data_IF_736534133218
#
_entry.id   IF_736534133218
#
_cell.length_a   1.000
_cell.length_b   1.000
_cell.length_c   1.000
_cell.angle_alpha   90.00
_cell.angle_beta   90.00
_cell.angle_gamma   90.00
#
_symmetry.space_group_name_H-M   'P 1'
#
loop_
_entity.id
_entity.type
_entity.pdbx_description
1 polymer ?
#
# COMPACT_ATOMS: atom_id res chain seq x y z
N UNK A 1 4.84 8.68 19.86
CA UNK A 1 5.83 7.53 19.43
C UNK A 1 6.32 7.25 18.28
N UNK A 2 7.79 7.61 18.58
CA UNK A 2 8.48 7.44 16.82
C UNK A 2 8.84 6.15 16.45
N UNK A 3 8.31 5.74 15.32
CA UNK A 3 9.23 4.39 14.93
C UNK A 3 10.08 4.29 15.77
N UNK A 4 10.95 2.83 15.82
CA UNK A 4 12.24 2.49 16.33
C UNK A 4 12.72 2.31 15.28
N UNK A 5 13.66 3.30 15.02
CA UNK A 5 15.19 3.62 13.94
C UNK A 5 15.14 1.99 13.62
N UNK A 6 14.42 0.91 12.90
CA UNK A 6 15.27 0.35 12.42
C UNK A 6 15.84 0.48 11.29
N UNK A 7 17.30 0.20 11.13
CA UNK A 7 18.24 0.74 9.74
C UNK A 7 17.54 0.17 8.47
N UNK A 8 16.70 -0.33 8.12
CA UNK A 8 16.00 -0.56 6.92
C UNK A 8 14.79 0.14 6.52
N UNK A 9 15.07 0.24 5.28
CA UNK A 9 14.20 1.52 3.91
C UNK A 9 12.66 1.18 4.59
N UNK A 10 11.95 1.76 5.24
CA UNK A 10 10.64 1.68 5.76
C UNK A 10 9.67 1.79 4.15
N UNK A 11 10.35 2.05 3.01
CA UNK A 11 9.41 1.93 1.79
C UNK A 11 9.01 1.20 1.11
N UNK A 12 8.87 0.13 1.59
CA UNK A 12 8.43 -1.40 0.93
C UNK A 12 7.81 -1.87 1.85
N UNK A 13 6.78 -2.36 1.38
CA UNK A 13 5.56 -3.17 2.19
C UNK A 13 5.16 -4.95 1.35
N UNK A 14 5.48 -5.44 2.04
CA UNK A 14 4.88 -6.80 1.21
C UNK A 14 3.40 -6.81 1.56
N UNK A 15 2.94 -6.79 0.19
CA UNK A 15 1.25 -7.21 0.64
C UNK A 15 0.59 -8.70 0.36
N UNK A 16 0.35 -8.79 0.96
CA UNK A 16 -0.26 -10.44 1.73
C UNK A 16 -1.60 -10.72 1.28
N UNK A 17 -2.59 -9.87 0.00
CA UNK A 17 -3.75 -10.50 -0.15
C UNK A 17 -3.59 -11.78 -1.14
N UNK A 18 -2.87 -12.58 -2.18
CA UNK A 18 -2.44 -13.70 -2.90
C UNK A 18 -1.78 -15.00 -1.87
N UNK A 19 -1.46 -14.64 -0.45
CA UNK A 19 -0.58 -15.92 -0.01
C UNK A 19 -1.64 -16.73 0.05
N UNK A 20 -2.81 -17.21 0.49
CA UNK A 20 -4.02 -17.87 0.06
C UNK A 20 -4.02 -19.23 -0.86
N UNK A 21 -3.48 -18.56 -2.59
CA UNK A 21 -2.80 -19.22 -3.46
C UNK A 21 -2.02 -19.70 -3.83
N UNK A 22 -1.18 -19.86 -2.71
CA UNK A 22 0.10 -20.45 -2.10
C UNK A 22 0.26 -21.21 -1.52
N UNK A 23 1.12 -22.59 -1.35
CA UNK A 23 1.11 -23.75 -0.41
C UNK A 23 2.36 -23.22 0.70
N UNK A 24 2.35 -23.54 2.11
CA UNK A 24 3.09 -23.34 3.12
C UNK A 24 4.21 -23.17 2.56
N UNK A 25 5.30 -24.26 1.79
CA UNK A 25 6.26 -24.06 1.87
C UNK A 25 6.66 -22.70 0.66
N UNK A 26 5.73 -22.58 -0.01
CA UNK A 26 5.76 -21.11 -0.86
C UNK A 26 5.71 -19.77 -0.32
N UNK A 27 4.82 -19.75 0.66
CA UNK A 27 4.80 -18.60 1.53
C UNK A 27 5.93 -18.53 2.75
N UNK A 28 6.72 -19.39 2.95
CA UNK A 28 7.32 -19.98 3.76
C UNK A 28 8.96 -19.10 3.00
N UNK A 29 9.25 -19.48 2.04
CA UNK A 29 10.03 -18.89 0.94
C UNK A 29 9.91 -17.22 0.69
N UNK A 30 8.89 -16.83 0.51
CA UNK A 30 8.57 -15.55 0.37
C UNK A 30 8.55 -14.60 1.31
N UNK A 31 8.22 -15.24 2.53
CA UNK A 31 8.55 -14.45 3.34
C UNK A 31 10.34 -14.56 4.15
N UNK A 32 10.67 -15.25 4.18
CA UNK A 32 12.07 -15.67 4.01
C UNK A 32 13.03 -14.28 3.08
N UNK A 33 12.42 -14.52 1.70
CA UNK A 33 13.24 -13.64 0.89
C UNK A 33 12.61 -11.97 1.08
N UNK A 34 11.73 -11.75 1.44
CA UNK A 34 11.02 -10.44 2.15
C UNK A 34 11.88 -9.95 3.00
N UNK A 35 12.56 -10.30 4.36
CA UNK A 35 12.87 -10.45 5.43
C UNK A 35 14.41 -10.12 4.81
N UNK A 36 15.31 -11.10 3.97
CA UNK A 36 16.32 -10.79 3.39
C UNK A 36 16.78 -9.71 2.60
N UNK A 37 15.50 -9.14 2.29
CA UNK A 37 15.32 -7.84 1.36
C UNK A 37 15.00 -6.57 2.36
N UNK A 38 14.80 -7.14 3.76
CA UNK A 38 14.84 -6.00 4.67
C UNK A 38 13.25 -5.19 5.08
N UNK A 39 13.04 -6.01 3.96
CA UNK A 39 11.11 -5.60 3.93
C UNK A 39 10.81 -6.29 5.35
N UNK A 40 10.11 -5.48 6.41
CA UNK A 40 9.37 -5.71 7.59
C UNK A 40 7.84 -5.19 8.05
N UNK A 41 7.72 -4.47 6.73
CA UNK A 41 6.30 -4.62 7.34
C UNK A 41 5.16 -5.27 5.96
N UNK A 42 3.91 -6.06 6.41
CA UNK A 42 3.19 -6.91 5.72
C UNK A 42 1.86 -6.02 6.01
N UNK A 43 1.18 -6.30 4.62
CA UNK A 43 -0.20 -5.60 4.36
C UNK A 43 -1.27 -6.88 4.56
N UNK A 44 -2.22 -6.75 4.82
CA UNK A 44 -3.13 -7.86 5.24
C UNK A 44 -4.75 -7.13 4.94
N UNK A 45 -5.69 -8.26 4.80
CA UNK A 45 -7.22 -7.20 5.01
C UNK A 45 -7.76 -8.95 5.12
N UNK A 46 -8.92 -8.53 6.19
CA UNK A 46 -9.65 -9.38 7.08
C UNK A 46 -10.26 -10.41 5.94
N UNK A 47 -10.79 -10.01 4.36
CA UNK A 47 -11.06 -10.36 3.44
C UNK A 47 -10.25 -11.27 2.75
N UNK A 48 -8.93 -10.73 2.41
CA UNK A 48 -7.79 -11.69 1.71
C UNK A 48 -7.78 -13.03 2.13
N UNK A 49 -8.39 -13.85 1.05
CA UNK A 49 -8.99 -15.27 1.33
C UNK A 49 -9.76 -15.82 2.06
N UNK A 50 -11.08 -14.82 2.80
CA UNK A 50 -12.16 -14.96 3.48
C UNK A 50 -11.02 -15.14 4.66
N UNK A 51 -10.05 -14.14 5.30
CA UNK A 51 -8.92 -14.42 6.62
C UNK A 51 -7.61 -16.10 6.33
N UNK A 52 -8.02 -16.71 5.21
CA UNK A 52 -7.11 -17.64 4.90
C UNK A 52 -5.48 -17.16 4.78
N UNK A 53 -5.38 -16.00 4.00
CA UNK A 53 -3.99 -15.25 4.15
C UNK A 53 -3.41 -14.59 4.98
N UNK A 54 -3.97 -14.43 6.63
CA UNK A 54 -3.52 -14.26 7.76
C UNK A 54 -3.16 -14.96 8.30
N UNK A 55 -3.96 -16.75 7.97
CA UNK A 55 -3.29 -18.00 8.79
C UNK A 55 -2.33 -18.36 8.21
N UNK A 56 -1.88 -18.59 7.05
CA UNK A 56 -1.40 -18.88 6.27
C UNK A 56 0.35 -18.17 6.63
N UNK A 57 -0.22 -17.03 6.77
CA UNK A 57 1.17 -15.97 7.29
C UNK A 57 1.37 -16.22 8.32
N UNK A 58 0.71 -16.12 9.56
CA UNK A 58 0.84 -16.58 10.46
C UNK A 58 1.99 -17.82 10.76
N UNK A 59 1.53 -18.90 10.13
CA UNK A 59 2.28 -20.19 10.51
C UNK A 59 3.49 -20.11 9.62
N UNK A 60 3.74 -19.11 8.70
CA UNK A 60 4.96 -19.24 7.97
C UNK A 60 6.15 -18.65 9.06
N UNK A 61 5.58 -17.79 9.52
CA UNK A 61 6.06 -16.59 10.47
C UNK A 61 6.62 -17.27 11.75
N UNK A 62 5.51 -18.18 12.23
CA UNK A 62 5.84 -19.33 13.37
C UNK A 62 7.32 -20.16 12.83
N UNK A 63 7.04 -20.61 11.60
CA UNK A 63 8.10 -21.81 11.21
C UNK A 63 9.34 -20.80 10.55
N UNK A 64 9.63 -19.68 10.52
CA UNK A 64 10.51 -18.81 10.31
C UNK A 64 11.51 -18.56 11.75
N UNK A 65 10.46 -18.79 13.00
CA UNK A 65 10.86 -18.73 14.24
C UNK A 65 10.72 -16.74 14.31
N UNK A 66 10.16 -16.24 13.38
CA UNK A 66 10.45 -14.37 13.54
C UNK A 66 9.52 -13.78 14.70
N UNK A 67 10.23 -13.40 15.48
CA UNK A 67 9.64 -12.00 16.80
C UNK A 67 8.51 -10.99 15.93
N UNK A 68 7.64 -11.46 16.81
CA UNK A 68 6.44 -10.27 16.52
C UNK A 68 6.93 -8.82 16.50
N UNK A 69 8.16 -8.70 17.43
CA UNK A 69 8.52 -6.97 17.57
C UNK A 69 9.67 -6.82 16.53
N UNK A 70 10.15 -7.42 15.88
CA UNK A 70 10.88 -7.31 14.86
C UNK A 70 9.98 -7.06 13.31
N UNK A 71 9.06 -7.23 13.26
CA UNK A 71 7.79 -7.14 12.00
C UNK A 71 6.92 -6.03 12.59
N UNK A 72 6.39 -5.49 11.26
CA UNK A 72 4.85 -4.22 11.50
C UNK A 72 3.90 -4.90 10.88
N UNK A 73 2.80 -4.98 11.76
CA UNK A 73 1.97 -5.89 11.02
C UNK A 73 0.54 -4.43 10.89
N UNK A 74 0.11 -4.73 9.74
CA UNK A 74 -0.90 -4.00 8.80
C UNK A 74 -2.19 -4.84 8.43
N UNK A 75 -3.32 -4.22 8.72
CA UNK A 75 -4.41 -4.86 8.62
C UNK A 75 -5.62 -4.52 8.20
N UNK A 76 -7.00 -4.52 7.28
CA UNK A 76 -7.91 -3.76 7.09
C UNK A 76 -8.82 -4.46 7.37
N UNK A 77 -10.30 -3.63 7.84
CA UNK A 77 -11.64 -4.32 8.11
C UNK A 77 -12.49 -3.01 7.25
N UNK A 78 -13.74 -3.53 6.56
CA UNK A 78 -15.02 -2.51 6.57
C UNK A 78 -15.46 -2.76 4.76
N UNK A 79 -14.69 -3.80 4.31
CA UNK A 79 -15.48 -4.28 3.36
C UNK A 79 -16.40 -5.94 3.89
N UNK A 80 -17.91 -5.72 3.36
CA UNK A 80 -18.85 -6.48 3.34
C UNK A 80 -18.90 -6.97 2.38
N UNK A 81 -19.83 -8.11 2.14
CA UNK A 81 -20.20 -9.07 0.67
C UNK A 81 -21.85 -8.17 0.27
N UNK A 82 -21.12 -6.88 -0.46
CA UNK A 82 -22.38 -6.34 -1.37
C UNK A 82 -22.25 -4.65 -0.38
N UNK A 83 -21.59 -4.83 0.37
CA UNK A 83 -21.56 -3.59 1.55
C UNK A 83 -20.15 -3.13 1.95
N UNK A 84 -19.95 -2.09 2.22
CA UNK A 84 -19.31 -1.34 3.39
C UNK A 84 -19.57 -1.00 4.47
N UNK A 85 -19.02 -1.68 5.74
CA UNK A 85 -19.26 -1.09 7.34
C UNK A 85 -18.31 -0.48 8.16
N UNK A 86 -18.36 0.69 8.61
CA UNK A 86 -17.57 1.23 9.20
C UNK A 86 -18.37 0.88 10.83
N UNK A 87 -19.23 0.45 11.10
CA UNK A 87 -20.16 0.58 12.66
C UNK A 87 -18.55 0.28 13.76
N UNK A 88 -18.92 0.69 14.46
CA UNK A 88 -17.79 0.32 15.92
C UNK A 88 -18.27 -1.23 16.13
N UNK A 89 -19.09 -1.75 16.21
CA UNK A 89 -19.44 -3.00 16.34
C UNK A 89 -18.61 -4.20 15.21
N UNK A 90 -18.62 -3.68 14.38
CA UNK A 90 -17.95 -4.46 12.94
C UNK A 90 -16.55 -4.18 13.24
N UNK A 91 -15.98 -3.11 13.17
CA UNK A 91 -14.22 -3.06 13.72
C UNK A 91 -13.81 -3.63 14.93
N UNK A 92 -14.40 -3.28 15.97
CA UNK A 92 -14.31 -4.33 16.98
C UNK A 92 -14.05 -5.91 16.67
N UNK A 93 -15.57 -6.02 16.17
CA UNK A 93 -15.50 -7.97 16.04
C UNK A 93 -14.56 -8.04 14.56
N UNK A 94 -13.64 -7.05 13.84
CA UNK A 94 -13.26 -7.35 12.83
C UNK A 94 -11.65 -7.89 13.32
N UNK A 95 -11.04 -7.00 14.13
CA UNK A 95 -9.74 -6.62 14.63
C UNK A 95 -9.54 -7.95 15.53
N UNK A 96 -10.69 -8.37 16.41
CA UNK A 96 -10.82 -9.73 17.01
C UNK A 96 -10.46 -10.86 16.44
N UNK A 97 -11.25 -11.36 15.50
CA UNK A 97 -10.76 -12.16 13.70
C UNK A 97 -9.44 -11.96 13.25
N UNK A 98 -8.96 -10.91 13.24
CA UNK A 98 -7.79 -10.66 12.29
C UNK A 98 -6.71 -10.83 13.22
N UNK A 99 -6.79 -10.61 14.60
CA UNK A 99 -5.54 -11.19 15.63
C UNK A 99 -5.64 -12.66 15.92
N UNK A 100 -7.07 -13.17 16.44
CA UNK A 100 -7.01 -14.47 16.01
C UNK A 100 -5.88 -15.19 14.92
N UNK A 101 -6.58 -14.62 13.67
CA UNK A 101 -6.16 -15.25 12.43
C UNK A 101 -4.36 -15.10 12.53
N UNK A 102 -3.82 -14.23 12.71
CA UNK A 102 -2.40 -13.41 12.70
C UNK A 102 -1.40 -13.93 13.97
N UNK A 103 -2.42 -14.66 14.95
CA UNK A 103 -1.93 -14.89 16.08
C UNK A 103 -1.17 -14.12 16.75
N UNK A 104 -1.81 -12.93 17.74
CA UNK A 104 -1.06 -12.12 17.74
C UNK A 104 -1.69 -11.47 18.58
N UNK A 105 -1.65 -10.52 19.68
CA UNK A 105 -1.94 -10.02 20.40
C UNK A 105 -2.58 -7.88 20.11
N UNK A 106 -1.54 -7.87 19.10
CA UNK A 106 -2.25 -6.73 18.61
C UNK A 106 -1.53 -6.44 16.85
N UNK A 107 -2.27 -5.44 16.40
CA UNK A 107 -1.61 -4.81 14.93
C UNK A 107 -0.95 -3.67 15.14
N UNK A 108 -0.09 -3.36 14.31
CA UNK A 108 0.65 -1.58 14.29
C UNK A 108 0.18 -1.10 13.98
N UNK A 109 -0.84 -1.36 12.76
CA UNK A 109 -1.83 -0.36 11.93
C UNK A 109 -3.19 -0.99 11.43
N UNK A 110 -4.09 -0.43 12.15
CA UNK A 110 -5.47 -0.38 11.27
C UNK A 110 -6.02 0.45 9.97
N UNK A 111 -6.12 0.03 9.20
CA UNK A 111 -6.86 0.56 8.04
C UNK A 111 -8.48 0.23 7.82
N UNK A 112 -9.21 1.59 7.91
CA UNK A 112 -10.47 1.21 7.11
C UNK A 112 -10.57 1.32 5.57
N UNK A 113 -10.79 -0.31 5.24
CA UNK A 113 -10.08 -0.62 3.75
C UNK A 113 -11.28 0.30 2.34
N UNK A 114 -12.04 0.87 3.02
CA UNK A 114 -12.74 1.99 1.81
C UNK A 114 -13.69 3.00 2.33
N UNK A 115 -14.19 3.69 1.34
CA UNK A 115 -15.03 4.91 2.23
C UNK A 115 -16.04 4.61 2.09
N UNK A 116 -16.92 4.07 3.58
CA UNK A 116 -18.16 3.89 4.11
C UNK A 116 -18.94 4.97 3.72
N UNK A 117 -19.98 4.91 3.08
CA UNK A 117 -21.19 6.47 2.78
C UNK A 117 -22.45 6.24 4.05
N UNK A 118 -22.17 5.75 4.27
CA UNK A 118 -22.87 5.48 5.86
C UNK A 118 -22.06 5.71 6.94
N UNK A 119 -21.02 6.10 7.20
CA UNK A 119 -19.84 6.18 8.10
C UNK A 119 -20.62 7.10 8.77
N UNK A 120 -20.49 6.97 10.20
CA UNK A 120 -20.83 7.55 11.49
C UNK A 120 -19.49 7.86 12.49
N UNK A 121 -18.60 9.19 12.27
CA UNK A 121 -17.38 9.39 12.77
C UNK A 121 -17.39 8.67 13.99
N UNK A 122 -17.89 9.60 14.74
CA UNK A 122 -18.51 8.95 15.83
C UNK A 122 -18.35 7.97 16.70
N UNK A 123 -19.17 6.98 15.48
CA UNK A 123 -18.49 5.31 15.90
C UNK A 123 -17.06 4.91 15.57
N UNK A 124 -16.36 5.57 14.77
CA UNK A 124 -15.14 4.78 14.43
C UNK A 124 -14.46 5.50 15.23
N UNK A 125 -14.77 6.46 15.90
CA UNK A 125 -14.05 7.38 16.87
C UNK A 125 -13.97 6.25 18.13
N UNK A 126 -15.17 6.34 18.75
CA UNK A 126 -15.63 4.73 19.47
C UNK A 126 -14.74 3.72 19.70
N UNK A 127 -14.88 3.65 18.56
CA UNK A 127 -14.07 1.96 18.30
C UNK A 127 -12.21 1.95 18.06
N UNK A 128 -12.23 2.93 17.75
CA UNK A 128 -10.76 3.35 17.45
C UNK A 128 -10.18 3.85 19.31
N UNK A 129 -10.17 4.41 19.81
CA UNK A 129 -10.50 4.55 21.10
C UNK A 129 -10.13 3.29 22.29
N UNK A 130 -11.38 2.91 21.83
CA UNK A 130 -11.42 1.48 22.84
C UNK A 130 -10.19 0.20 22.25
N UNK A 131 -9.85 0.60 21.07
CA UNK A 131 -9.13 -0.49 20.50
C UNK A 131 -7.57 0.04 20.96
N UNK A 132 -7.30 0.96 20.52
CA UNK A 132 -5.87 1.83 21.46
C UNK A 132 -5.87 1.57 22.91
N UNK A 133 -7.13 2.01 23.51
CA UNK A 133 -7.04 1.58 25.26
C UNK A 133 -6.43 0.61 25.45
N UNK A 134 -7.23 -0.39 25.14
CA UNK A 134 -6.78 -1.96 25.12
C UNK A 134 -5.23 -2.30 24.45
N UNK A 135 -4.63 -1.49 23.75
CA UNK A 135 -3.49 -2.06 23.01
C UNK A 135 -3.45 -3.44 22.06
N UNK A 136 -5.09 -3.05 21.51
CA UNK A 136 -4.92 -3.77 20.16
C UNK A 136 -4.51 -3.55 19.20
N UNK A 137 -4.55 -2.13 18.89
CA UNK A 137 -4.00 -1.99 17.99
C UNK A 137 -3.42 -0.07 18.04
N UNK A 138 -2.05 0.25 17.55
CA UNK A 138 -1.05 0.87 17.96
C UNK A 138 -1.42 2.20 17.03
N UNK A 139 -2.25 2.32 15.93
CA UNK A 139 -2.11 3.30 15.28
C UNK A 139 -3.18 3.12 13.54
N UNK A 140 -3.76 4.07 13.73
CA UNK A 140 -4.91 4.07 12.52
C UNK A 140 -4.65 4.65 11.25
N UNK A 141 -5.00 4.11 10.51
CA UNK A 141 -5.58 4.95 8.71
C UNK A 141 -6.60 4.84 8.04
N UNK A 142 -6.85 5.10 6.89
CA UNK A 142 -7.74 4.72 5.95
C UNK A 142 -7.15 3.93 4.24
N UNK A 143 -7.58 3.82 3.41
CA UNK A 143 -7.71 3.58 2.41
C UNK A 143 -8.27 3.83 1.24
N UNK A 144 -8.31 4.36 -0.10
CA UNK A 144 -8.92 4.92 -0.90
C UNK A 144 -9.47 6.16 -0.63
N UNK A 145 -10.09 6.74 0.81
CA UNK A 145 -10.31 7.95 1.17
C UNK A 145 -9.66 9.13 0.23
N UNK A 146 -10.77 9.96 -0.05
CA UNK A 146 -10.85 11.28 -0.64
C UNK A 146 -10.60 12.44 0.69
N UNK A 147 -9.35 13.87 0.41
CA UNK A 147 -9.27 14.76 1.13
C UNK A 147 -10.37 14.88 2.30
N UNK A 148 -11.37 15.35 2.32
CA UNK A 148 -13.02 15.72 2.96
C UNK A 148 -13.06 14.73 3.26
N UNK A 149 -13.03 13.27 3.27
CA UNK A 149 -13.70 12.12 3.82
C UNK A 149 -12.75 11.86 4.72
N UNK A 150 -11.00 12.31 5.15
CA UNK A 150 -10.25 12.24 5.67
C UNK A 150 -10.71 13.30 6.59
N UNK A 151 -10.88 14.15 6.93
CA UNK A 151 -11.06 15.56 7.39
C UNK A 151 -11.82 15.00 8.06
N UNK A 152 -13.38 15.00 7.36
CA UNK A 152 -14.36 14.46 8.17
C UNK A 152 -14.64 13.10 9.12
N UNK A 153 -13.77 12.60 9.00
CA UNK A 153 -12.95 11.27 9.76
C UNK A 153 -12.02 11.75 11.27
N UNK A 154 -11.71 12.64 10.97
CA UNK A 154 -10.21 13.15 11.47
C UNK A 154 -10.75 14.29 12.43
N UNK A 155 -11.90 14.74 11.93
CA UNK A 155 -12.49 15.66 13.48
C UNK A 155 -13.20 15.27 14.69
N UNK A 156 -13.44 13.65 14.07
CA UNK A 156 -13.96 13.13 14.92
C UNK A 156 -12.64 12.41 16.27
N UNK A 157 -11.83 11.94 15.71
CA UNK A 157 -10.98 11.23 16.38
C UNK A 157 -9.65 11.70 17.30
N UNK A 158 -9.72 11.27 18.23
CA UNK A 158 -8.57 12.04 19.52
C UNK A 158 -6.79 11.58 18.75
N UNK A 159 -7.34 10.59 18.06
CA UNK A 159 -5.52 10.15 17.40
C UNK A 159 -5.50 10.38 15.60
N UNK A 160 -3.82 10.83 15.50
CA UNK A 160 -4.33 11.09 13.83
C UNK A 160 -4.57 9.66 13.15
N UNK A 161 -4.74 10.37 11.80
CA UNK A 161 -4.58 9.44 11.25
C UNK A 161 -2.94 9.27 10.34
N UNK A 162 -2.46 7.97 10.49
CA UNK A 162 -1.05 7.66 9.77
C UNK A 162 -1.07 7.44 8.22
N UNK A 163 -1.87 6.75 7.73
CA UNK A 163 -1.65 6.71 6.69
C UNK A 163 -3.02 6.91 5.92
N UNK A 164 -2.81 7.36 4.65
CA UNK A 164 -4.33 6.89 3.04
C UNK A 164 -3.31 5.72 2.40
N UNK A 165 -4.13 4.29 1.83
CA UNK A 165 -3.94 3.58 0.74
C UNK A 165 -4.56 3.59 -0.26
N UNK A 166 -3.46 4.23 -1.35
CA UNK A 166 -4.76 4.48 -2.92
C UNK A 166 -3.44 3.12 -3.96
N UNK A 167 -4.64 3.31 -5.11
CA UNK A 167 -3.92 2.86 -6.23
C UNK A 167 -2.67 4.01 -6.99
N UNK A 168 -1.47 3.51 -6.78
CA UNK A 168 -0.54 4.69 -7.53
C UNK A 168 0.46 3.79 -8.14
N UNK A 169 1.08 4.10 -9.65
CA UNK A 169 2.10 3.35 -10.70
C UNK A 169 1.94 3.77 -11.77
N UNK A 170 2.57 3.87 -12.19
CA UNK A 170 2.85 4.36 -13.91
C UNK A 170 2.07 4.18 -14.33
N UNK A 171 0.91 2.90 -14.82
CA UNK A 171 -0.53 2.76 -15.60
C UNK A 171 -1.74 3.50 -14.61
N UNK A 172 -1.90 3.87 -13.64
CA UNK A 172 -2.22 4.79 -12.81
C UNK A 172 -1.77 5.85 -12.11
N UNK A 173 -1.50 6.84 -13.28
CA UNK A 173 -1.17 8.57 -12.63
C UNK A 173 -2.04 9.08 -12.14
N UNK A 174 -3.56 9.18 -12.01
CA UNK A 174 -4.40 9.92 -11.71
C UNK A 174 -4.50 10.43 -10.48
N UNK A 175 -3.94 10.28 -9.25
CA UNK A 175 -3.47 10.68 -8.04
C UNK A 175 -2.49 12.26 -8.42
N UNK A 176 -1.51 12.67 -9.69
CA UNK A 176 -0.78 13.56 -9.76
C UNK A 176 -1.36 13.94 -11.25
N UNK A 177 -2.02 13.50 -11.86
CA UNK A 177 -2.34 14.23 -13.23
C UNK A 177 -2.84 15.39 -13.45
N UNK A 178 -3.60 15.96 -12.09
CA UNK A 178 -4.47 17.25 -12.30
C UNK A 178 -3.61 18.15 -11.92
N UNK A 179 -2.55 18.00 -10.81
CA UNK A 179 -1.63 18.81 -10.84
C UNK A 179 -0.11 19.05 -12.26
N UNK A 180 -0.13 18.28 -12.55
CA UNK A 180 1.03 18.02 -13.90
C UNK A 180 0.06 18.91 -15.07
N UNK A 181 -1.14 18.73 -15.13
CA UNK A 181 -1.71 18.97 -16.76
C UNK A 181 -2.64 20.18 -16.70
N UNK A 182 -2.22 20.87 -15.12
CA UNK A 182 -2.92 21.76 -14.45
C UNK A 182 -3.30 23.19 -15.95
N UNK A 183 -4.48 23.96 -15.63
CA UNK A 183 -4.61 24.97 -16.88
C UNK A 183 -4.73 24.55 -18.03
N UNK A 184 -4.93 22.81 -18.68
CA UNK A 184 -4.79 22.24 -19.88
C UNK A 184 -6.02 21.83 -20.03
N UNK A 185 -6.19 21.63 -21.58
CA UNK A 185 -7.33 21.20 -22.00
C UNK A 185 -7.35 18.90 -22.26
N UNK A 186 -6.19 18.74 -21.51
CA UNK A 186 -6.16 17.32 -21.43
C UNK A 186 -7.08 16.71 -20.18
N UNK A 187 -7.59 15.41 -20.32
CA UNK A 187 -8.67 14.86 -19.74
C UNK A 187 -7.89 14.87 -18.19
N UNK A 188 -6.58 14.60 -18.24
CA UNK A 188 -5.81 14.62 -16.81
C UNK A 188 -5.83 15.81 -15.85
N UNK A 189 -6.31 16.69 -16.77
CA UNK A 189 -6.87 17.90 -15.86
C UNK A 189 -7.37 18.00 -14.84
N UNK A 190 -8.54 17.22 -14.62
CA UNK A 190 -9.44 17.02 -13.89
C UNK A 190 -9.21 16.59 -12.92
N UNK A 191 -9.37 17.14 -11.78
CA UNK A 191 -8.85 16.53 -10.34
C UNK A 191 -10.58 15.69 -10.01
N UNK A 192 -10.06 14.25 -9.86
CA UNK A 192 -11.17 13.57 -9.71
C UNK A 192 -10.82 12.81 -8.02
N UNK A 193 -10.14 13.18 -7.57
CA UNK A 193 -9.87 12.45 -6.09
C UNK A 193 -8.90 13.47 -5.27
N UNK A 194 -9.50 14.87 -5.58
CA UNK A 194 -9.25 16.08 -4.36
C UNK A 194 -7.77 16.06 -4.29
N UNK A 195 -6.52 15.58 -5.06
CA UNK A 195 -5.46 16.07 -4.59
C UNK A 195 -4.81 15.09 -3.75
N UNK A 196 -5.46 14.31 -4.01
CA UNK A 196 -5.34 13.23 -2.37
C UNK A 196 -3.54 13.28 -1.80
N UNK A 197 -2.58 13.40 -3.22
CA UNK A 197 -1.21 13.52 -2.41
C UNK A 197 -0.62 14.39 -1.77
N UNK A 198 -1.01 15.03 -2.57
CA UNK A 198 -0.63 16.70 -1.94
C UNK A 198 -1.16 17.06 -0.55
N UNK A 199 -2.50 16.76 -0.28
CA UNK A 199 -3.49 16.81 0.78
C UNK A 199 -2.78 16.06 1.76
N UNK A 200 -2.35 14.59 1.78
CA UNK A 200 -1.69 13.61 2.76
C UNK A 200 0.05 14.22 3.00
N UNK A 201 0.52 14.26 1.88
CA UNK A 201 1.84 15.06 2.32
C UNK A 201 1.78 16.19 3.21
N UNK A 202 1.00 17.17 3.01
CA UNK A 202 0.60 18.59 3.57
C UNK A 202 -0.09 18.24 5.20
N UNK A 203 -0.50 17.45 5.80
CA UNK A 203 -1.07 16.28 6.74
C UNK A 203 -0.36 15.38 7.19
N UNK A 204 0.84 15.41 6.74
CA UNK A 204 1.80 14.47 7.42
C UNK A 204 1.20 12.64 7.17
N UNK A 205 0.18 12.66 6.54
CA UNK A 205 -0.08 10.99 6.08
C UNK A 205 0.73 10.77 4.97
N UNK A 206 0.95 9.05 5.80
CA UNK A 206 2.04 8.38 4.43
C UNK A 206 0.88 7.83 3.58
N UNK A 207 1.51 7.97 2.02
CA UNK A 207 0.26 7.56 1.19
C UNK A 207 1.47 5.98 0.99
N UNK A 208 0.37 4.80 0.92
CA UNK A 208 0.70 3.91 0.37
C UNK A 208 0.09 3.09 -0.90
N UNK A 209 1.26 2.87 -1.70
CA UNK A 209 0.61 2.68 -3.16
C UNK A 209 0.46 1.16 -3.44
N UNK A 210 -0.80 0.74 -3.09
CA UNK A 210 -1.04 -0.42 -3.92
C UNK A 210 -1.01 -0.54 -4.87
N UNK A 211 -0.96 -2.09 -5.80
CA UNK A 211 -0.67 -2.31 -7.13
C UNK A 211 -0.16 -2.08 -7.93
N UNK A 212 1.43 -0.92 -7.48
CA UNK A 212 1.94 -0.42 -8.69
C UNK A 212 2.50 -0.64 -9.82
N UNK A 213 2.44 -1.85 -10.07
CA UNK A 213 2.62 -2.46 -11.61
C UNK A 213 1.17 -2.36 -12.50
N UNK A 214 -0.08 -2.65 -11.86
CA UNK A 214 -1.39 -3.35 -12.54
C UNK A 214 -1.80 -1.93 -12.97
N UNK A 215 -2.29 -2.44 -14.30
CA UNK A 215 -3.50 -1.47 -14.92
C UNK A 215 -4.77 -1.85 -14.83
N UNK A 216 -5.75 -0.75 -14.91
CA UNK A 216 -7.49 -0.91 -14.30
C UNK A 216 -7.68 -1.32 -13.58
N UNK A 217 -8.86 -1.82 -13.05
CA UNK A 217 -9.01 -2.29 -11.77
C UNK A 217 -8.78 -4.23 -11.55
N UNK A 218 -7.07 -4.33 -11.51
CA UNK A 218 -7.48 -5.75 -11.83
C UNK A 218 -6.95 -6.32 -12.91
N UNK A 219 -7.26 -5.56 -14.06
CA UNK A 219 -7.26 -6.11 -15.58
C UNK A 219 -5.61 -6.63 -15.80
N UNK A 220 -4.50 -6.41 -15.29
CA UNK A 220 -3.28 -7.34 -15.22
C UNK A 220 -1.94 -6.60 -14.93
N UNK A 221 -0.98 -6.95 -15.17
CA UNK A 221 0.38 -6.51 -14.74
C UNK A 221 0.87 -5.75 -16.76
N UNK A 222 1.57 -4.05 -16.26
CA UNK A 222 1.71 -3.70 -17.39
C UNK A 222 3.22 -4.25 -18.12
N UNK A 223 4.00 -4.87 -16.97
CA UNK A 223 5.31 -5.81 -17.46
C UNK A 223 5.26 -6.48 -18.66
N UNK A 224 6.01 -6.29 -19.29
CA UNK A 224 5.88 -7.11 -20.59
C UNK A 224 4.82 -7.20 -21.29
N UNK A 225 3.20 -6.37 -21.12
CA UNK A 225 2.52 -6.11 -21.84
C UNK A 225 2.51 -5.40 -23.12
N UNK A 226 2.11 -6.28 -24.29
CA UNK A 226 2.05 -5.48 -25.85
C UNK A 226 0.80 -3.85 -25.52
N UNK A 227 0.19 -4.09 -24.84
CA UNK A 227 -0.71 -2.49 -24.64
C UNK A 227 0.35 -1.29 -24.04
N UNK A 228 1.33 -1.84 -23.82
CA UNK A 228 1.94 -0.80 -23.00
C UNK A 228 3.93 -0.89 -23.66
N UNK A 229 3.71 -0.96 -24.88
CA UNK A 229 5.31 -1.23 -25.60
C UNK A 229 5.82 -0.58 -25.39
N UNK A 230 5.98 1.02 -25.45
CA UNK A 230 6.64 2.02 -25.06
C UNK A 230 6.68 2.38 -23.72
N UNK A 231 6.19 2.44 -22.98
CA UNK A 231 6.25 2.05 -21.79
C UNK A 231 7.48 1.17 -21.39
N UNK A 232 7.23 0.06 -21.93
CA UNK A 232 8.17 -1.10 -21.23
C UNK A 232 9.32 -1.24 -21.98
N UNK A 233 9.37 -0.22 -23.07
CA UNK A 233 10.74 0.01 -24.36
C UNK A 233 11.38 0.90 -23.08
N UNK A 234 10.88 2.01 -22.65
CA UNK A 234 11.50 2.74 -21.84
C UNK A 234 12.38 2.29 -20.46
N UNK A 235 11.37 1.29 -19.51
CA UNK A 235 11.70 0.63 -18.29
C UNK A 235 12.77 -0.41 -18.63
N UNK A 236 13.05 -0.82 -19.94
CA UNK A 236 13.86 -1.50 -20.30
C UNK A 236 15.03 -0.47 -20.28
N UNK A 237 15.32 0.21 -20.86
CA UNK A 237 16.15 1.82 -21.34
C UNK A 237 16.66 1.54 -20.05
N UNK A 238 15.86 2.05 -19.05
CA UNK A 238 16.74 2.62 -17.59
C UNK A 238 16.99 1.38 -16.85
N UNK A 239 16.32 0.30 -16.95
CA UNK A 239 17.10 -1.12 -16.38
C UNK A 239 18.65 -1.25 -16.52
N UNK A 240 18.48 -0.75 -17.62
CA UNK A 240 20.19 -1.02 -18.12
C UNK A 240 20.60 -0.12 -17.17
N UNK A 241 20.37 1.25 -17.50
CA UNK A 241 21.30 2.40 -17.19
C UNK A 241 21.83 2.42 -15.70
N UNK A 242 20.43 1.74 -14.96
CA UNK A 242 20.86 1.77 -13.49
C UNK A 242 21.25 0.24 -12.73
N UNK A 243 21.12 -0.81 -13.83
CA UNK A 243 22.14 -1.66 -13.45
C UNK A 243 20.86 -2.92 -12.69
N UNK A 244 19.58 -2.37 -12.96
CA UNK A 244 18.52 -3.19 -11.88
C UNK A 244 17.29 -4.00 -13.22
N UNK A 245 16.07 -4.32 -12.46
CA UNK A 245 15.01 -4.77 -13.37
C UNK A 245 14.06 -3.21 -13.82
N UNK A 246 13.31 -3.88 -14.77
CA UNK A 246 12.38 -2.83 -15.11
C UNK A 246 11.04 -2.84 -13.84
N UNK A 247 10.91 -3.76 -13.51
CA UNK A 247 10.08 -3.61 -12.00
C UNK A 247 10.76 -2.89 -11.34
N UNK A 248 12.34 -3.10 -10.55
CA UNK A 248 13.07 -2.30 -9.50
C UNK A 248 12.31 -0.86 -10.36
N UNK A 249 12.66 -0.54 -11.98
CA UNK A 249 12.29 0.80 -12.22
C UNK A 249 11.09 1.42 -11.96
N UNK A 250 10.10 0.53 -12.29
CA UNK A 250 8.80 0.99 -11.95
C UNK A 250 8.43 1.58 -10.31
N UNK A 251 9.38 0.72 -9.46
CA UNK A 251 8.59 0.86 -8.07
C UNK A 251 9.61 1.75 -7.54
N UNK A 252 10.86 2.38 -8.16
CA UNK A 252 11.22 3.67 -8.05
C UNK A 252 11.19 4.84 -8.28
N UNK A 253 10.21 4.63 -9.58
CA UNK A 253 9.38 5.76 -9.94
C UNK A 253 8.32 6.13 -9.20
N UNK A 254 7.67 5.54 -8.30
CA UNK A 254 7.03 5.82 -7.29
C UNK A 254 7.59 6.59 -6.03
N UNK A 255 8.89 5.83 -5.52
CA UNK A 255 9.77 6.09 -4.56
C UNK A 255 9.85 7.47 -4.81
N UNK A 256 10.64 7.91 -5.94
CA UNK A 256 11.16 8.81 -6.28
C UNK A 256 10.23 10.25 -5.78
N UNK A 257 9.00 10.10 -6.11
CA UNK A 257 8.17 11.21 -5.38
C UNK A 257 8.22 11.89 -4.10
N UNK A 258 8.49 13.18 -4.14
CA UNK A 258 9.22 14.00 -2.73
C UNK A 258 8.13 13.59 -1.40
N UNK A 259 6.76 13.08 -1.48
CA UNK A 259 5.55 12.92 -0.94
C UNK A 259 5.90 11.48 0.19
N UNK A 260 7.18 10.80 0.09
CA UNK A 260 7.80 9.69 0.95
C UNK A 260 6.73 9.16 0.90
N UNK A 261 6.60 8.25 -0.54
CA UNK A 261 5.30 7.01 -0.56
C UNK A 261 6.17 5.87 0.29
N UNK A 262 5.17 4.59 0.39
CA UNK A 262 5.24 3.24 0.65
C UNK A 262 4.92 2.92 -0.36
N UNK A 263 5.49 1.73 -1.06
CA UNK A 263 5.07 0.68 -1.69
C UNK A 263 4.61 -0.63 -1.38
N UNK A 264 3.33 -0.71 -1.72
CA UNK A 264 2.91 -2.32 -1.87
C UNK A 264 3.41 -3.60 -2.44
N UNK A 265 4.63 -4.21 -2.64
CA UNK A 265 4.78 -5.15 -3.32
C UNK A 265 3.80 -6.46 -3.35
N UNK A 266 3.06 -6.81 -4.38
CA UNK A 266 2.66 -7.81 -4.85
C UNK A 266 2.96 -8.73 -5.30
N UNK A 267 3.68 -9.25 -5.53
CA UNK A 267 4.70 -10.13 -5.52
C UNK A 267 4.72 -11.46 -4.75
N UNK A 268 4.23 -13.17 -5.61
CA UNK A 268 4.24 -14.09 -4.59
C UNK A 268 5.39 -14.97 -4.94
N UNK A 269 6.44 -14.45 -6.16
CA UNK A 269 7.83 -15.10 -6.59
C UNK A 269 8.88 -14.35 -5.47
N UNK A 270 9.75 -14.93 -4.90
CA UNK A 270 10.87 -14.70 -4.21
C UNK A 270 11.81 -13.66 -5.27
N UNK A 271 12.24 -14.81 -6.14
CA UNK A 271 12.95 -13.72 -7.16
C UNK A 271 12.49 -12.49 -7.39
N UNK A 272 11.52 -12.52 -7.76
CA UNK A 272 10.72 -11.06 -8.16
C UNK A 272 11.21 -10.43 -7.17
N UNK A 273 10.65 -10.77 -6.10
CA UNK A 273 10.72 -9.95 -5.01
C UNK A 273 11.66 -8.99 -4.72
N UNK A 274 12.68 -10.26 -4.70
CA UNK A 274 14.19 -9.48 -4.27
C UNK A 274 14.96 -8.62 -5.35
N UNK A 275 14.50 -9.01 -6.76
CA UNK A 275 14.89 -8.02 -7.88
C UNK A 275 13.99 -6.19 -7.78
N UNK A 276 13.03 -6.25 -6.94
CA UNK A 276 11.99 -5.16 -7.16
C UNK A 276 12.26 -4.46 -5.87
N UNK A 277 13.05 -5.35 -5.05
CA UNK A 277 13.29 -4.58 -3.72
C UNK A 277 14.68 -3.65 -3.60
N UNK A 278 15.33 -3.79 -5.03
CA UNK A 278 16.51 -3.19 -5.47
C UNK A 278 16.06 -1.96 -5.92
N UNK A 279 14.70 -1.25 -5.61
CA UNK A 279 13.92 0.10 -6.12
C UNK A 279 14.85 0.97 -5.51
N UNK A 280 14.89 0.49 -4.13
CA UNK A 280 15.31 1.74 -2.74
C UNK A 280 16.48 2.29 -2.77
N UNK A 281 17.56 1.19 -3.78
CA UNK A 281 19.05 1.35 -4.13
C UNK A 281 19.35 3.00 -5.43
N UNK A 282 17.68 2.88 -6.23
CA UNK A 282 17.72 3.41 -7.85
C UNK A 282 17.38 5.09 -7.13
N UNK A 283 18.78 5.61 -7.03
CA UNK A 283 18.75 7.28 -7.93
C UNK A 283 18.05 7.93 -8.57
N UNK A 284 16.48 7.44 -9.17
CA UNK A 284 16.19 7.91 -10.21
C UNK A 284 15.79 9.57 -10.76
N UNK A 285 17.29 9.97 -11.79
CA UNK A 285 16.94 10.82 -12.45
C UNK A 285 15.70 11.69 -12.86
N UNK A 286 15.58 12.74 -12.55
CA UNK A 286 14.57 13.78 -12.81
C UNK A 286 13.55 13.61 -14.49
N UNK A 287 14.69 13.84 -15.34
CA UNK A 287 14.35 13.50 -16.31
C UNK A 287 13.62 12.04 -16.92
N UNK A 288 14.67 11.03 -16.26
CA UNK A 288 13.87 9.90 -16.49
C UNK A 288 12.64 9.63 -15.86
N UNK A 289 12.36 10.33 -14.55
CA UNK A 289 10.93 10.25 -14.09
C UNK A 289 10.05 10.50 -14.99
N UNK A 290 10.14 11.90 -15.69
CA UNK A 290 9.48 12.35 -16.38
C UNK A 290 9.13 11.83 -17.90
N UNK A 291 9.93 10.97 -18.39
CA UNK A 291 10.47 10.19 -20.03
C UNK A 291 9.39 9.25 -19.22
N UNK A 292 9.50 8.38 -18.20
CA UNK A 292 8.63 6.86 -17.54
C UNK A 292 7.58 7.55 -17.79
N UNK A 293 6.46 8.56 -17.42
CA UNK A 293 5.81 9.28 -17.21
C UNK A 293 4.72 9.80 -18.43
N UNK A 294 5.85 10.09 -19.74
CA UNK A 294 5.19 10.07 -20.71
C UNK A 294 5.16 8.65 -21.72
N UNK A 295 6.50 8.13 -21.72
CA UNK A 295 6.25 6.73 -21.55
C UNK A 295 4.67 5.88 -21.52
N UNK A 296 4.41 5.94 -20.26
CA UNK A 296 3.17 5.67 -19.77
C UNK A 296 1.37 6.23 -20.84
N UNK A 297 1.62 7.04 -21.71
CA UNK A 297 0.79 7.87 -22.25
C UNK A 297 0.12 9.21 -21.67
N UNK A 298 1.11 9.46 -20.36
CA UNK A 298 0.58 11.22 -19.79
C UNK A 298 1.21 12.14 -20.96
N UNK A 299 0.40 13.13 -21.24
CA UNK A 299 1.20 14.60 -22.20
C UNK A 299 1.47 15.07 -20.70
N UNK A 300 2.59 15.98 -21.51
CA UNK A 300 2.55 17.10 -20.77
C UNK A 300 2.58 18.38 -21.23
N UNK A 301 2.20 19.54 -20.77
CA UNK A 301 2.48 20.81 -21.80
C UNK A 301 3.55 21.08 -22.02
#
# INVERSE_FOLDING_TARGET
MTMPATGNDDRLILGCWRLHERTPDQIVMLLEAALESGIRQFDHADIYGSGGSERLFAQAMQTLGCKRESIVLQSKCGIREGFYDSSAQHILNSVDGILSRLNTDYIDTLLLHRPDALMEPAEVAEAFNHLQAVGKVLRFGVSNFRPMQIELLQSALNQPLCANQVQFGLAHTGPIDAALQANTRFGGSLDRDGSVIDYCRMNGLRVQAWSPLQFGMFEGNFLGHPAFAELNHELNNMAQIYGCSAGAIAIAWILRHPANLQVLLGSTDPQRLKSMARATDVALQREHWYALYRAAGNPLP
#
